data_IF_639122676264
#
_entry.id   IF_639122676264
#
_cell.length_a   1.000
_cell.length_b   1.000
_cell.length_c   1.000
_cell.angle_alpha   90.00
_cell.angle_beta   90.00
_cell.angle_gamma   90.00
#
_symmetry.space_group_name_H-M   'P 1'
#
loop_
_entity.id
_entity.type
_entity.pdbx_description
1 polymer ?
#
# COMPACT_ATOMS: atom_id res chain seq x y z
N UNK A 1 -36.07 5.42 52.14
CA UNK A 1 -37.17 6.67 52.71
C UNK A 1 -37.30 7.55 51.67
N UNK A 2 -36.12 7.98 50.50
CA UNK A 2 -36.57 8.89 49.70
C UNK A 2 -37.78 8.44 48.87
N UNK A 3 -38.00 7.13 47.85
CA UNK A 3 -38.69 6.97 47.26
C UNK A 3 -40.19 7.50 47.76
N UNK A 4 -40.83 7.28 49.02
CA UNK A 4 -41.74 7.54 49.33
C UNK A 4 -42.41 8.86 49.10
N UNK A 5 -41.93 9.97 49.72
CA UNK A 5 -41.75 11.27 49.45
C UNK A 5 -42.17 11.83 47.98
N UNK A 6 -41.64 10.97 46.80
CA UNK A 6 -41.56 11.55 45.32
C UNK A 6 -43.08 10.88 45.31
N UNK A 7 -43.95 9.45 45.79
CA UNK A 7 -45.12 9.28 45.14
C UNK A 7 -46.30 10.05 46.11
N UNK A 8 -46.34 10.26 47.64
CA UNK A 8 -46.90 11.25 48.33
C UNK A 8 -47.09 12.97 47.47
N UNK A 9 -45.60 13.46 47.07
CA UNK A 9 -45.73 14.92 46.56
C UNK A 9 -46.79 14.82 44.83
N UNK A 10 -46.17 13.68 44.02
CA UNK A 10 -47.32 13.33 42.63
C UNK A 10 -48.86 13.01 43.07
N UNK A 11 -49.13 12.24 44.37
CA UNK A 11 -50.49 12.16 44.53
C UNK A 11 -51.14 13.57 44.90
N UNK A 12 -50.13 14.35 45.94
CA UNK A 12 -50.79 15.28 46.18
C UNK A 12 -50.39 16.18 44.87
N UNK A 13 -50.00 16.69 44.30
CA UNK A 13 -49.69 17.61 43.00
C UNK A 13 -51.09 17.21 42.11
N UNK A 14 -51.71 15.57 42.05
CA UNK A 14 -52.75 15.29 41.36
C UNK A 14 -53.86 15.93 41.95
N UNK A 15 -53.98 15.41 43.32
CA UNK A 15 -55.09 15.84 44.03
C UNK A 15 -55.31 17.21 44.56
N UNK A 16 -54.33 18.38 44.06
CA UNK A 16 -54.02 19.49 43.92
C UNK A 16 -54.76 20.37 42.46
N UNK A 17 -54.21 19.23 41.45
CA UNK A 17 -54.60 19.42 39.82
C UNK A 17 -56.34 18.97 39.65
N UNK A 18 -56.62 17.70 40.80
CA UNK A 18 -58.20 17.80 40.52
C UNK A 18 -58.94 18.50 41.60
N UNK A 19 -58.65 19.35 42.29
CA UNK A 19 -59.34 20.57 43.04
C UNK A 19 -58.96 21.75 41.89
N UNK A 20 -57.71 21.68 41.89
CA UNK A 20 -57.72 23.44 40.73
C UNK A 20 -58.96 23.36 39.40
N UNK A 21 -58.85 21.88 39.01
CA UNK A 21 -60.15 21.41 38.05
C UNK A 21 -61.32 21.54 37.99
N UNK A 22 -61.63 21.26 39.67
CA UNK A 22 -63.28 21.74 40.26
C UNK A 22 -63.50 23.37 39.95
N UNK A 23 -62.27 24.27 40.13
CA UNK A 23 -62.66 25.71 40.20
C UNK A 23 -62.59 26.70 39.15
N UNK A 24 -62.01 25.82 38.11
CA UNK A 24 -61.39 26.80 37.06
C UNK A 24 -61.65 25.91 35.62
N UNK A 25 -62.06 27.16 34.76
CA UNK A 25 -62.71 26.59 33.19
C UNK A 25 -62.51 25.58 32.27
N UNK A 26 -63.24 24.83 31.89
CA UNK A 26 -62.69 23.28 30.92
C UNK A 26 -61.50 23.32 29.93
N UNK A 27 -61.12 24.60 29.36
CA UNK A 27 -60.32 24.92 28.02
C UNK A 27 -58.81 25.65 28.39
N UNK A 28 -58.49 26.46 29.87
CA UNK A 28 -57.19 26.74 30.41
C UNK A 28 -56.75 25.22 30.95
N UNK A 29 -57.17 24.55 31.50
CA UNK A 29 -57.04 23.58 32.23
C UNK A 29 -56.11 22.59 31.28
N UNK A 30 -56.63 22.42 29.84
CA UNK A 30 -56.25 21.28 29.08
C UNK A 30 -54.42 21.60 28.34
N UNK A 31 -54.61 23.17 27.95
CA UNK A 31 -53.53 23.89 28.27
C UNK A 31 -52.15 23.64 29.12
N UNK A 32 -52.78 24.44 30.17
CA UNK A 32 -51.82 23.71 31.16
C UNK A 32 -50.88 22.40 31.98
N UNK A 33 -52.04 21.52 31.37
CA UNK A 33 -52.03 20.27 31.65
C UNK A 33 -50.85 19.47 30.42
N UNK A 34 -50.75 19.97 29.07
CA UNK A 34 -50.02 19.61 28.02
C UNK A 34 -48.63 20.28 28.49
N UNK A 35 -48.85 21.52 28.92
CA UNK A 35 -47.16 22.43 29.49
C UNK A 35 -46.58 21.54 30.23
N UNK A 36 -47.38 21.14 31.39
CA UNK A 36 -47.08 20.53 32.60
C UNK A 36 -46.32 19.54 32.19
N UNK A 37 -46.83 18.34 31.04
CA UNK A 37 -46.50 17.52 31.25
C UNK A 37 -45.74 17.60 29.94
N UNK A 38 -45.17 18.52 28.84
CA UNK A 38 -44.04 18.34 28.03
C UNK A 38 -42.59 18.74 29.04
N UNK A 39 -42.72 19.58 30.10
CA UNK A 39 -42.06 20.46 31.18
C UNK A 39 -41.37 18.93 31.99
N UNK A 40 -42.38 18.30 32.49
CA UNK A 40 -41.82 16.98 33.27
C UNK A 40 -41.49 16.10 32.42
N UNK A 41 -42.12 15.92 30.63
CA UNK A 41 -41.34 14.90 30.06
C UNK A 41 -39.96 15.57 29.63
N UNK A 42 -39.68 16.63 29.59
CA UNK A 42 -38.42 17.20 29.28
C UNK A 42 -37.30 16.84 30.49
N UNK A 43 -37.84 16.93 31.91
CA UNK A 43 -36.61 16.47 32.95
C UNK A 43 -36.81 15.44 32.84
N UNK A 44 -37.74 14.33 32.41
CA UNK A 44 -37.20 12.94 33.37
C UNK A 44 -36.43 12.82 32.28
N UNK A 45 -36.58 12.64 30.55
CA UNK A 45 -35.33 12.67 29.42
C UNK A 45 -33.99 13.31 29.87
N UNK A 46 -33.29 13.67 30.57
CA UNK A 46 -32.58 14.00 31.18
C UNK A 46 -32.15 13.27 31.77
N UNK A 47 -31.29 11.84 31.90
CA UNK A 47 -31.03 11.40 33.02
C UNK A 47 -30.16 11.60 33.81
N UNK A 48 -28.84 11.90 33.37
CA UNK A 48 -27.71 12.83 34.18
C UNK A 48 -27.54 14.50 33.83
N UNK A 49 -28.00 15.04 34.99
CA UNK A 49 -26.94 16.13 35.29
C UNK A 49 -28.37 17.20 36.08
N UNK A 50 -27.62 17.13 37.37
CA UNK A 50 -28.65 17.62 38.43
C UNK A 50 -28.11 19.32 38.69
N UNK A 51 -27.05 19.30 37.67
CA UNK A 51 -26.23 21.17 37.89
C UNK A 51 -27.60 22.38 37.08
N UNK A 52 -28.47 21.85 36.12
CA UNK A 52 -28.86 22.79 35.88
C UNK A 52 -30.75 22.95 36.25
N UNK A 53 -30.91 22.03 36.93
CA UNK A 53 -32.25 22.04 38.22
C UNK A 53 -31.88 23.16 39.37
N UNK A 54 -30.62 23.39 39.58
CA UNK A 54 -30.57 24.07 41.19
C UNK A 54 -30.13 25.76 40.58
N UNK A 55 -30.70 26.00 39.15
CA UNK A 55 -30.32 27.71 38.64
C UNK A 55 -31.83 28.04 38.64
N UNK A 56 -32.77 26.73 38.54
CA UNK A 56 -34.62 26.99 38.30
C UNK A 56 -34.98 27.14 39.51
N UNK A 57 -34.57 26.28 39.92
CA UNK A 57 -35.16 26.25 41.73
C UNK A 57 -34.98 27.74 42.17
N UNK A 58 -34.06 28.20 42.42
CA UNK A 58 -33.95 29.89 42.77
C UNK A 58 -34.98 30.28 42.35
N UNK A 59 -34.56 30.48 40.81
CA UNK A 59 -35.72 31.33 40.05
C UNK A 59 -37.25 30.95 40.46
N UNK A 60 -37.17 30.10 40.05
CA UNK A 60 -39.19 29.72 40.81
C UNK A 60 -39.65 29.70 42.44
N UNK A 61 -38.12 29.79 43.42
CA UNK A 61 -38.33 30.33 44.69
C UNK A 61 -39.00 31.49 44.74
N UNK A 62 -38.36 32.43 43.87
CA UNK A 62 -38.09 33.68 43.95
C UNK A 62 -39.52 34.40 43.60
N UNK A 63 -39.76 33.81 42.27
CA UNK A 63 -41.34 34.14 41.92
C UNK A 63 -41.97 33.78 42.88
N UNK A 64 -41.84 32.67 43.25
CA UNK A 64 -43.22 31.88 44.26
C UNK A 64 -43.21 32.92 45.72
N UNK A 65 -41.83 33.04 46.29
CA UNK A 65 -41.66 34.16 46.81
C UNK A 65 -42.21 36.05 46.78
N UNK A 66 -42.49 35.95 45.69
CA UNK A 66 -43.20 37.21 45.24
C UNK A 66 -44.84 36.96 45.13
N UNK A 67 -44.88 35.57 44.91
CA UNK A 67 -46.67 35.53 44.65
C UNK A 67 -47.17 35.45 46.16
N UNK A 68 -47.18 35.38 47.74
CA UNK A 68 -47.53 35.29 48.39
C UNK A 68 -46.47 36.47 49.84
N UNK A 69 -47.44 37.25 50.21
CA UNK A 69 -48.94 37.62 50.62
C UNK A 69 -49.49 38.55 49.81
N UNK A 70 -50.41 38.29 49.46
CA UNK A 70 -51.74 38.68 49.22
C UNK A 70 -52.87 39.00 50.10
N UNK A 71 -52.38 38.89 51.08
CA UNK A 71 -53.33 38.51 52.64
C UNK A 71 -53.04 40.48 53.05
N UNK A 72 -53.72 40.98 52.12
CA UNK A 72 -54.04 42.39 52.49
C UNK A 72 -54.82 43.21 51.80
N UNK A 73 -55.77 43.41 51.95
CA UNK A 73 -57.18 44.30 51.47
C UNK A 73 -58.04 43.71 50.38
N UNK A 74 -58.61 43.02 50.97
CA UNK A 74 -60.24 42.87 50.18
C UNK A 74 -61.35 43.89 50.98
N UNK A 75 -60.41 44.97 51.02
CA UNK A 75 -61.21 46.25 51.61
C UNK A 75 -60.99 47.06 51.04
N UNK A 76 -62.49 47.70 50.09
CA UNK A 76 -62.72 48.81 49.35
C UNK A 76 -61.44 49.71 48.87
N UNK A 77 -61.17 49.53 47.81
CA UNK A 77 -60.89 50.26 46.87
C UNK A 77 -60.69 49.68 45.58
N UNK A 78 -61.35 50.18 44.13
CA UNK A 78 -61.49 49.86 42.89
C UNK A 78 -60.22 49.84 42.33
N UNK A 79 -59.37 49.29 41.93
CA UNK A 79 -58.22 49.28 41.37
C UNK A 79 -59.08 48.69 40.18
N UNK A 80 -58.95 49.02 39.08
CA UNK A 80 -59.23 48.55 37.46
C UNK A 80 -58.51 47.83 37.33
N UNK A 81 -59.19 46.98 36.85
CA UNK A 81 -58.74 45.19 36.30
C UNK A 81 -58.03 45.61 35.02
N UNK A 82 -58.07 46.41 34.54
CA UNK A 82 -57.45 47.34 33.10
C UNK A 82 -56.05 47.52 34.23
N UNK A 83 -55.46 47.62 35.31
CA UNK A 83 -53.55 47.88 35.55
C UNK A 83 -53.17 46.82 36.02
N UNK A 84 -53.87 46.10 36.90
CA UNK A 84 -53.74 44.80 36.94
C UNK A 84 -53.45 44.02 35.64
N UNK A 85 -53.74 43.86 35.01
CA UNK A 85 -53.71 43.10 33.73
C UNK A 85 -52.92 43.53 32.93
N UNK A 86 -52.53 45.32 32.80
CA UNK A 86 -51.32 45.41 32.21
C UNK A 86 -50.01 45.17 32.82
N UNK A 87 -49.94 45.16 34.13
CA UNK A 87 -48.54 44.71 34.89
C UNK A 87 -48.58 43.15 34.69
N UNK A 88 -49.02 41.96 34.83
CA UNK A 88 -49.20 40.86 34.40
C UNK A 88 -48.71 40.57 32.51
N UNK A 89 -49.21 41.08 32.24
CA UNK A 89 -48.69 41.10 30.77
C UNK A 89 -47.40 41.79 30.47
N UNK A 90 -47.01 42.35 31.21
CA UNK A 90 -45.88 43.27 30.79
C UNK A 90 -44.59 42.41 31.98
N UNK A 91 -44.85 41.29 32.72
CA UNK A 91 -44.21 40.14 33.42
C UNK A 91 -44.24 38.95 32.65
N UNK A 92 -45.16 39.21 31.61
CA UNK A 92 -45.35 37.43 31.06
C UNK A 92 -44.42 37.97 30.08
N UNK A 93 -44.43 39.19 29.09
CA UNK A 93 -43.68 40.09 28.19
C UNK A 93 -41.83 39.52 28.43
N UNK A 94 -41.72 39.84 29.39
CA UNK A 94 -40.16 39.53 29.74
C UNK A 94 -39.84 38.61 30.38
N UNK A 95 -40.93 37.48 30.85
CA UNK A 95 -40.24 36.04 31.13
C UNK A 95 -40.69 35.49 29.34
N UNK A 96 -40.75 35.75 28.68
CA UNK A 96 -40.72 35.59 27.04
C UNK A 96 -39.62 35.69 26.63
N UNK A 97 -39.31 37.11 26.90
CA UNK A 97 -38.26 37.31 26.12
C UNK A 97 -37.39 36.81 26.83
N UNK A 98 -36.66 36.33 28.11
CA UNK A 98 -35.51 35.81 29.25
C UNK A 98 -35.75 34.19 28.30
N UNK A 99 -37.06 33.62 28.33
CA UNK A 99 -37.10 32.25 27.57
C UNK A 99 -36.59 32.15 26.29
N UNK A 100 -36.88 33.16 25.60
CA UNK A 100 -36.08 33.50 24.14
C UNK A 100 -34.34 33.15 24.20
N UNK A 101 -34.12 34.05 25.56
CA UNK A 101 -32.75 34.27 24.84
C UNK A 101 -31.79 32.93 25.58
N UNK A 102 -32.70 32.22 26.82
CA UNK A 102 -32.14 30.90 26.82
C UNK A 102 -32.18 29.54 26.27
N UNK A 103 -33.47 29.97 25.55
CA UNK A 103 -33.46 29.11 24.40
C UNK A 103 -32.05 28.76 23.46
N UNK A 104 -32.13 30.39 22.58
CA UNK A 104 -31.04 30.45 22.02
C UNK A 104 -30.05 30.72 22.25
N UNK A 105 -29.86 30.94 23.21
CA UNK A 105 -27.77 30.32 24.03
C UNK A 105 -28.01 29.32 24.40
N UNK A 106 -28.68 28.39 24.44
CA UNK A 106 -28.67 26.72 24.70
C UNK A 106 -28.46 25.82 23.90
N UNK A 107 -29.15 26.40 22.64
CA UNK A 107 -29.11 25.92 21.26
C UNK A 107 -27.72 26.08 20.57
N UNK A 108 -27.02 27.42 20.84
CA UNK A 108 -26.23 27.88 20.53
C UNK A 108 -24.98 27.11 20.83
N UNK A 109 -24.98 26.30 22.47
CA UNK A 109 -23.72 25.92 23.16
C UNK A 109 -23.84 24.37 22.12
N UNK A 110 -25.46 23.45 22.11
CA UNK A 110 -25.53 22.57 22.16
C UNK A 110 -24.76 21.98 20.35
N UNK A 111 -24.94 22.90 19.43
CA UNK A 111 -24.42 23.11 18.03
C UNK A 111 -23.05 22.65 18.27
N UNK A 112 -22.37 23.85 19.12
CA UNK A 112 -21.16 23.96 19.04
C UNK A 112 -20.11 22.72 19.65
N UNK A 113 -21.12 22.32 20.54
CA UNK A 113 -20.45 21.14 21.06
C UNK A 113 -21.17 20.10 20.27
N UNK A 114 -21.65 19.36 19.72
CA UNK A 114 -22.35 18.73 19.01
C UNK A 114 -20.96 18.58 17.45
N UNK A 115 -20.85 19.68 17.03
CA UNK A 115 -19.77 20.12 15.77
C UNK A 115 -18.37 19.80 16.46
N UNK A 116 -18.01 20.39 17.20
CA UNK A 116 -16.68 19.88 18.03
C UNK A 116 -16.39 18.23 18.41
N UNK A 117 -17.53 17.52 18.99
CA UNK A 117 -17.66 15.77 18.91
C UNK A 117 -16.94 15.62 17.65
N UNK A 118 -18.06 15.92 16.65
CA UNK A 118 -17.92 15.49 15.05
C UNK A 118 -16.26 15.83 14.34
N UNK A 119 -16.19 17.26 14.58
CA UNK A 119 -14.67 17.41 14.22
C UNK A 119 -13.79 16.24 15.20
N UNK A 120 -13.68 16.16 16.00
CA UNK A 120 -12.56 15.70 16.68
C UNK A 120 -12.71 14.37 16.38
N UNK A 121 -13.64 13.93 16.05
CA UNK A 121 -13.59 12.21 15.69
C UNK A 121 -13.22 12.20 14.01
N UNK A 122 -12.78 13.64 13.07
CA UNK A 122 -12.62 13.33 11.93
C UNK A 122 -11.18 14.08 12.22
N UNK A 123 -10.79 14.99 12.36
CA UNK A 123 -9.40 15.16 12.99
C UNK A 123 -8.25 13.90 13.56
N UNK A 124 -9.47 12.97 14.39
CA UNK A 124 -8.30 11.88 14.88
C UNK A 124 -8.23 10.48 13.60
N UNK A 125 -9.50 10.28 12.84
CA UNK A 125 -9.60 9.67 11.47
C UNK A 125 -8.21 10.18 10.25
N UNK A 126 -8.22 11.66 10.71
CA UNK A 126 -7.19 11.88 9.49
C UNK A 126 -5.84 12.02 9.93
N UNK A 127 -5.30 12.19 11.03
CA UNK A 127 -3.98 11.69 11.81
C UNK A 127 -4.05 9.98 11.60
N UNK A 128 -4.91 9.33 12.04
CA UNK A 128 -4.45 7.53 11.96
C UNK A 128 -4.44 7.42 10.57
N UNK A 129 -4.60 8.07 9.42
CA UNK A 129 -4.76 8.02 7.71
C UNK A 129 -3.49 8.35 7.73
N UNK A 130 -3.00 9.53 7.75
CA UNK A 130 -1.27 10.36 7.30
C UNK A 130 -0.27 9.23 8.32
N UNK A 131 -0.46 8.87 9.77
CA UNK A 131 0.42 7.79 10.41
C UNK A 131 -0.01 6.30 9.25
N UNK A 132 -0.55 5.98 9.05
CA UNK A 132 -0.90 4.72 8.10
C UNK A 132 -0.01 5.01 7.24
N UNK A 133 -0.37 5.67 6.36
CA UNK A 133 0.32 6.46 4.99
C UNK A 133 1.96 6.67 5.05
N UNK A 134 2.06 7.12 6.22
CA UNK A 134 3.62 7.47 6.90
C UNK A 134 4.68 6.19 6.68
N UNK A 135 3.69 5.12 7.57
CA UNK A 135 4.32 3.93 7.74
C UNK A 135 4.57 3.03 6.68
N UNK A 136 3.77 2.97 5.49
CA UNK A 136 3.18 2.23 4.25
C UNK A 136 4.82 3.30 3.43
N UNK A 137 4.70 4.21 3.31
CA UNK A 137 5.89 4.90 2.72
C UNK A 137 7.35 4.88 3.31
N UNK A 138 7.51 4.56 4.66
CA UNK A 138 8.77 4.26 4.64
C UNK A 138 9.04 2.71 4.50
N UNK A 139 8.14 1.93 5.02
CA UNK A 139 7.90 0.18 4.16
C UNK A 139 8.56 0.37 2.87
N UNK A 140 7.68 1.13 1.61
CA UNK A 140 8.04 0.93 0.78
C UNK A 140 9.41 1.79 0.29
N UNK A 141 10.06 2.85 0.92
CA UNK A 141 11.24 3.43 0.87
C UNK A 141 12.33 2.05 1.51
N UNK A 142 12.52 1.62 2.23
CA UNK A 142 13.03 -0.06 2.35
C UNK A 142 12.91 -1.05 1.75
N UNK A 143 11.58 -1.17 1.21
CA UNK A 143 11.79 -1.80 0.05
C UNK A 143 12.45 -1.41 -1.22
N UNK A 144 12.49 -0.35 -1.28
CA UNK A 144 13.24 -0.17 -2.62
C UNK A 144 14.63 -0.10 -2.50
N UNK A 145 15.21 0.52 -1.36
CA UNK A 145 16.79 0.54 -0.68
C UNK A 145 17.21 -0.95 -1.32
N UNK A 146 16.51 -1.94 -0.57
CA UNK A 146 16.98 -3.24 -0.75
C UNK A 146 16.79 -3.90 -2.09
N UNK A 147 15.84 -3.63 -3.28
CA UNK A 147 15.81 -3.92 -4.47
C UNK A 147 17.37 -3.20 -5.24
N UNK A 148 17.03 -1.60 -4.87
CA UNK A 148 18.69 -0.89 -5.46
C UNK A 148 19.76 -2.33 -5.14
N UNK A 149 19.68 -2.20 -3.79
CA UNK A 149 21.54 -2.97 -3.60
C UNK A 149 21.33 -4.42 -4.58
N UNK A 150 20.00 -5.06 -4.71
CA UNK A 150 19.97 -6.21 -5.37
C UNK A 150 20.47 -6.21 -7.05
N UNK A 151 19.84 -4.82 -7.30
CA UNK A 151 19.96 -4.45 -8.66
C UNK A 151 21.39 -4.22 -8.58
N UNK A 152 22.08 -3.70 -8.40
CA UNK A 152 23.71 -3.69 -8.22
C UNK A 152 24.72 -4.39 -8.12
N UNK A 153 24.46 -5.54 -7.22
CA UNK A 153 24.65 -6.93 -7.83
C UNK A 153 24.37 -7.49 -8.26
N UNK A 154 23.67 -7.75 -8.87
CA UNK A 154 23.28 -8.33 -10.31
C UNK A 154 23.90 -7.85 -11.19
N UNK A 155 24.12 -6.61 -11.72
CA UNK A 155 24.77 -5.85 -12.03
C UNK A 155 26.09 -6.06 -12.13
N UNK A 156 26.59 -6.08 -11.47
CA UNK A 156 28.10 -6.38 -10.67
C UNK A 156 28.20 -8.17 -11.16
N UNK A 157 28.00 -8.70 -11.05
CA UNK A 157 27.76 -10.14 -11.47
C UNK A 157 27.92 -10.75 -12.77
N UNK A 158 26.90 -9.52 -13.50
CA UNK A 158 26.47 -9.72 -15.03
C UNK A 158 27.69 -9.05 -15.74
N UNK A 159 28.44 -8.35 -15.31
CA UNK A 159 29.22 -7.43 -15.92
C UNK A 159 30.72 -8.91 -15.69
N UNK A 160 30.70 -9.73 -14.48
CA UNK A 160 32.05 -10.52 -14.51
C UNK A 160 31.56 -11.51 -15.23
N UNK A 161 30.61 -12.17 -15.88
CA UNK A 161 30.47 -13.45 -16.65
C UNK A 161 30.18 -12.74 -17.98
N UNK A 162 30.03 -11.72 -18.32
CA UNK A 162 30.22 -11.24 -19.55
C UNK A 162 32.29 -10.91 -20.21
N UNK A 163 32.88 -10.46 -18.75
CA UNK A 163 34.36 -11.09 -18.80
C UNK A 163 34.87 -12.12 -18.83
N UNK A 164 33.54 -13.17 -18.17
CA UNK A 164 33.96 -14.45 -18.46
C UNK A 164 34.32 -15.25 -19.56
N UNK A 165 32.82 -15.46 -20.69
CA UNK A 165 32.47 -14.94 -21.45
C UNK A 165 33.40 -14.78 -22.78
N UNK A 166 34.06 -13.24 -22.71
CA UNK A 166 35.00 -12.78 -23.54
C UNK A 166 36.50 -13.54 -23.66
N UNK A 167 36.90 -14.08 -22.17
CA UNK A 167 37.87 -15.19 -22.08
C UNK A 167 37.66 -16.26 -22.87
N UNK A 168 36.21 -16.79 -22.69
CA UNK A 168 35.83 -18.19 -23.35
C UNK A 168 35.91 -17.80 -25.24
N UNK A 169 35.51 -16.70 -25.43
CA UNK A 169 36.29 -16.36 -27.00
C UNK A 169 37.16 -16.58 -27.54
N UNK A 170 38.38 -16.00 -26.72
CA UNK A 170 39.73 -16.01 -26.63
C UNK A 170 40.27 -17.56 -27.01
N UNK A 171 39.80 -18.35 -25.42
CA UNK A 171 40.07 -20.20 -25.56
C UNK A 171 39.48 -20.81 -26.85
N UNK A 172 38.51 -20.14 -27.54
CA UNK A 172 38.01 -20.86 -28.67
C UNK A 172 38.79 -20.39 -29.85
N UNK A 173 39.01 -19.59 -30.35
CA UNK A 173 39.92 -18.86 -31.03
C UNK A 173 41.10 -19.54 -30.89
N UNK A 174 42.22 -19.74 -29.80
CA UNK A 174 43.58 -20.69 -29.34
C UNK A 174 43.37 -22.07 -30.07
N UNK A 175 42.57 -22.61 -29.71
CA UNK A 175 41.75 -24.32 -30.16
C UNK A 175 41.62 -24.38 -31.26
N UNK A 176 41.06 -23.60 -31.91
CA UNK A 176 40.74 -23.84 -33.42
C UNK A 176 41.81 -23.55 -34.17
N UNK A 177 42.98 -22.50 -33.62
CA UNK A 177 44.16 -22.36 -34.68
C UNK A 177 45.05 -23.64 -33.65
N UNK A 178 44.92 -24.49 -32.44
CA UNK A 178 45.70 -25.16 -32.59
C UNK A 178 45.26 -26.58 -33.10
N UNK A 179 43.93 -26.71 -33.28
CA UNK A 179 43.08 -27.79 -34.29
C UNK A 179 43.71 -27.88 -35.57
N UNK A 180 43.78 -26.78 -36.42
CA UNK A 180 44.31 -26.36 -37.44
C UNK A 180 45.43 -26.92 -37.81
N UNK A 181 46.61 -26.75 -36.78
CA UNK A 181 48.35 -26.65 -36.56
C UNK A 181 47.90 -28.23 -36.81
N UNK A 182 47.50 -28.92 -35.50
CA UNK A 182 46.79 -30.33 -35.77
C UNK A 182 46.47 -31.17 -37.02
N UNK A 183 45.77 -30.44 -37.87
CA UNK A 183 45.11 -31.19 -38.88
C UNK A 183 46.68 -31.11 -39.84
N UNK A 184 47.14 -30.08 -40.16
CA UNK A 184 48.22 -29.79 -41.19
C UNK A 184 49.67 -31.11 -41.00
N UNK A 185 49.67 -30.87 -39.34
CA UNK A 185 50.68 -32.07 -39.20
C UNK A 185 50.31 -33.36 -39.36
N UNK A 186 49.40 -33.78 -39.21
CA UNK A 186 48.53 -35.01 -38.91
C UNK A 186 48.53 -35.31 -40.77
N UNK A 187 47.92 -34.32 -41.86
CA UNK A 187 48.19 -34.71 -43.15
C UNK A 187 49.90 -35.05 -43.70
N UNK A 188 50.77 -34.03 -43.18
CA UNK A 188 51.94 -34.15 -43.46
C UNK A 188 53.06 -35.56 -42.92
N UNK A 189 52.60 -35.80 -41.63
CA UNK A 189 52.77 -37.37 -41.15
C UNK A 189 52.42 -38.19 -42.57
N UNK A 190 51.43 -37.96 -42.79
CA UNK A 190 50.73 -39.16 -43.81
C UNK A 190 51.48 -39.38 -45.33
N UNK A 191 51.78 -38.07 -45.33
CA UNK A 191 52.69 -37.66 -46.29
C UNK A 191 54.23 -38.67 -46.33
N UNK A 192 55.14 -38.55 -44.82
CA UNK A 192 56.23 -39.06 -44.81
C UNK A 192 56.08 -40.36 -44.66
N UNK A 193 54.93 -40.78 -44.36
CA UNK A 193 54.60 -42.49 -44.19
C UNK A 193 54.63 -42.86 -45.68
N UNK A 194 53.72 -42.37 -46.83
CA UNK A 194 53.68 -42.60 -47.61
C UNK A 194 54.98 -43.19 -48.63
N UNK A 195 56.12 -42.25 -47.91
CA UNK A 195 56.87 -42.04 -48.80
C UNK A 195 58.55 -43.08 -48.25
N UNK A 196 58.01 -43.39 -47.05
CA UNK A 196 58.56 -44.53 -46.14
C UNK A 196 58.35 -45.97 -46.79
N UNK A 197 57.17 -46.00 -46.72
CA UNK A 197 56.72 -47.07 -47.20
C UNK A 197 57.07 -47.71 -48.88
N UNK A 198 57.13 -46.59 -49.60
CA UNK A 198 57.26 -46.32 -50.88
C UNK A 198 59.12 -46.39 -51.26
N UNK A 199 59.91 -46.20 -49.79
CA UNK A 199 61.00 -46.67 -50.01
C UNK A 199 61.88 -48.33 -49.86
N UNK A 200 60.46 -48.37 -48.57
CA UNK A 200 60.45 -49.94 -48.61
C UNK A 200 60.37 -50.73 -49.43
N UNK A 201 59.30 -50.10 -50.06
CA UNK A 201 59.07 -51.23 -51.27
C UNK A 201 60.22 -51.55 -52.27
N UNK A 202 60.82 -49.78 -52.47
CA UNK A 202 61.84 -50.49 -53.53
C UNK A 202 63.38 -51.25 -52.61
N UNK A 203 63.11 -51.16 -51.48
CA UNK A 203 64.46 -51.93 -50.85
C UNK A 203 64.12 -53.35 -50.75
N UNK A 204 62.69 -53.28 -50.89
CA UNK A 204 62.48 -54.76 -50.80
C UNK A 204 62.49 -55.47 -52.04
N UNK A 205 62.38 -54.75 -52.93
CA UNK A 205 61.85 -55.01 -54.92
C UNK A 205 63.98 -55.35 -54.76
N UNK A 206 65.07 -54.37 -54.41
CA UNK A 206 66.13 -54.91 -54.66
C UNK A 206 67.18 -55.92 -53.90
N UNK A 207 66.27 -55.77 -52.78
CA UNK A 207 66.65 -57.17 -52.01
C UNK A 207 66.29 -58.43 -52.24
N UNK A 208 65.40 -58.48 -53.08
CA UNK A 208 65.08 -60.05 -53.85
C UNK A 208 66.08 -60.17 -55.09
N UNK A 209 66.35 -59.08 -56.15
CA UNK A 209 67.39 -58.99 -57.16
C UNK A 209 68.84 -58.88 -56.53
N UNK A 210 69.06 -59.14 -55.57
CA UNK A 210 70.22 -59.33 -54.93
C UNK A 210 70.45 -60.16 -54.53
N UNK A 211 69.38 -61.23 -53.53
CA UNK A 211 68.93 -62.25 -53.53
C UNK A 211 69.11 -63.19 -54.66
N UNK A 212 68.59 -63.17 -56.07
CA UNK A 212 68.89 -63.91 -57.37
C UNK A 212 70.23 -63.45 -57.45
N UNK A 213 70.89 -62.75 -57.75
CA UNK A 213 71.70 -62.14 -57.80
C UNK A 213 73.51 -63.38 -57.47
N UNK A 214 73.24 -63.43 -55.79
CA UNK A 214 73.92 -64.61 -54.90
C UNK A 214 73.66 -65.52 -55.20
N UNK A 215 72.47 -66.29 -55.65
CA UNK A 215 71.56 -67.53 -56.08
C UNK A 215 72.37 -68.23 -57.30
N UNK A 216 72.35 -66.86 -58.24
CA UNK A 216 72.96 -67.08 -59.79
C UNK A 216 74.92 -67.29 -59.22
N UNK A 217 75.36 -66.37 -58.54
CA UNK A 217 76.93 -67.04 -58.34
C UNK A 217 77.33 -68.12 -57.49
N UNK A 218 76.36 -69.02 -57.11
CA UNK A 218 76.62 -70.32 -56.72
C UNK A 218 77.47 -70.01 -55.37
N UNK A 219 78.32 -70.76 -55.23
CA UNK A 219 78.88 -70.91 -53.79
C UNK A 219 79.40 -69.92 -53.61
N UNK A 220 80.24 -68.89 -54.69
CA UNK A 220 80.63 -67.67 -53.51
C UNK A 220 79.79 -66.65 -53.55
N UNK A 221 78.61 -66.72 -54.03
CA UNK A 221 77.20 -66.36 -53.25
C UNK A 221 76.68 -66.35 -52.03
N UNK A 222 77.24 -67.09 -51.32
CA UNK A 222 76.16 -67.26 -50.35
C UNK A 222 76.46 -66.54 -49.15
N UNK A 223 77.58 -66.05 -48.73
CA UNK A 223 77.58 -64.81 -47.56
C UNK A 223 76.77 -63.57 -48.13
N UNK A 224 76.78 -63.05 -49.49
CA UNK A 224 75.30 -62.46 -50.02
C UNK A 224 74.06 -62.61 -50.14
N UNK A 225 74.25 -63.68 -50.48
CA UNK A 225 72.09 -64.39 -50.42
C UNK A 225 71.79 -64.39 -48.65
N UNK A 226 72.75 -64.16 -47.29
CA UNK A 226 72.24 -64.18 -46.38
C UNK A 226 72.27 -62.33 -45.83
N UNK A 227 72.90 -61.64 -46.57
CA UNK A 227 72.68 -59.88 -46.55
C UNK A 227 71.61 -60.07 -46.36
N UNK A 228 71.22 -60.37 -48.36
CA UNK A 228 69.74 -60.33 -48.98
C UNK A 228 68.46 -60.75 -48.35
N UNK A 229 69.17 -61.68 -47.58
CA UNK A 229 67.45 -61.92 -46.70
C UNK A 229 67.51 -61.45 -45.70
N UNK A 230 68.36 -60.95 -44.81
CA UNK A 230 68.18 -60.02 -43.55
C UNK A 230 67.59 -58.26 -44.03
N UNK A 231 68.51 -57.72 -45.30
CA UNK A 231 67.68 -56.72 -45.83
C UNK A 231 66.17 -56.88 -46.31
N UNK A 232 65.23 -57.63 -47.14
CA UNK A 232 64.39 -58.43 -47.13
C UNK A 232 63.45 -58.23 -46.17
N UNK A 233 63.64 -59.06 -44.73
CA UNK A 233 62.91 -59.20 -43.64
C UNK A 233 63.23 -57.84 -43.13
N UNK A 234 63.78 -56.53 -43.16
CA UNK A 234 63.87 -55.60 -42.50
C UNK A 234 62.95 -54.42 -43.37
N UNK A 235 63.42 -54.71 -45.00
CA UNK A 235 62.06 -54.19 -45.14
C UNK A 235 60.56 -54.47 -44.90
N UNK A 236 60.42 -55.37 -44.71
CA UNK A 236 59.21 -56.26 -44.42
C UNK A 236 58.42 -55.75 -43.14
N UNK A 237 59.68 -55.95 -42.33
CA UNK A 237 59.52 -54.86 -40.99
C UNK A 237 59.22 -53.53 -41.07
N UNK A 238 60.31 -52.58 -41.59
CA UNK A 238 59.39 -51.43 -42.22
C UNK A 238 58.13 -51.12 -42.57
N UNK A 239 57.60 -52.40 -43.61
CA UNK A 239 56.44 -51.66 -44.23
C UNK A 239 55.54 -51.97 -42.55
N UNK A 240 55.31 -53.40 -42.16
CA UNK A 240 54.67 -53.70 -40.98
C UNK A 240 54.30 -52.17 -40.26
N UNK A 241 55.70 -51.66 -39.73
CA UNK A 241 55.57 -50.63 -38.95
C UNK A 241 54.68 -49.06 -39.18
N UNK A 242 55.18 -48.91 -40.84
CA UNK A 242 54.59 -48.52 -41.75
C UNK A 242 53.05 -48.39 -41.28
N UNK A 243 52.29 -49.48 -41.71
CA UNK A 243 50.87 -49.81 -41.80
C UNK A 243 50.45 -49.22 -40.08
N UNK A 244 50.99 -49.66 -39.54
CA UNK A 244 50.40 -49.73 -37.81
C UNK A 244 50.17 -47.98 -38.08
N UNK A 245 51.74 -47.40 -38.30
CA UNK A 245 51.06 -45.75 -37.99
C UNK A 245 50.20 -45.23 -38.66
N UNK A 246 50.28 -45.51 -40.12
CA UNK A 246 48.96 -45.34 -40.63
C UNK A 246 47.83 -45.56 -39.88
N UNK A 247 47.62 -46.39 -39.15
CA UNK A 247 46.47 -47.22 -38.60
C UNK A 247 46.29 -45.54 -37.13
N UNK A 248 47.69 -45.74 -36.46
CA UNK A 248 47.59 -44.61 -35.73
C UNK A 248 47.36 -42.85 -36.66
N UNK A 249 47.43 -42.83 -37.15
CA UNK A 249 47.19 -41.28 -38.00
C UNK A 249 45.75 -40.93 -38.38
N UNK A 250 45.20 -42.30 -38.99
CA UNK A 250 43.77 -42.13 -39.11
C UNK A 250 42.95 -41.89 -38.11
N UNK A 251 43.40 -42.15 -36.74
CA UNK A 251 42.93 -42.18 -35.36
C UNK A 251 43.06 -40.83 -34.93
N UNK A 252 44.05 -40.21 -35.30
CA UNK A 252 44.57 -38.69 -35.24
C UNK A 252 43.87 -37.90 -35.91
N UNK A 253 43.06 -37.84 -36.78
CA UNK A 253 42.50 -37.61 -37.67
C UNK A 253 40.91 -37.41 -37.43
N UNK A 254 40.90 -38.83 -36.96
CA UNK A 254 39.16 -38.69 -36.40
C UNK A 254 39.30 -37.72 -35.08
N UNK A 255 40.51 -38.10 -34.02
CA UNK A 255 40.57 -37.14 -33.16
C UNK A 255 40.41 -35.66 -33.56
N UNK A 256 41.00 -35.20 -34.16
CA UNK A 256 41.09 -33.72 -34.72
C UNK A 256 39.30 -33.58 -35.18
N UNK A 257 38.99 -34.17 -36.16
CA UNK A 257 37.80 -34.37 -36.43
C UNK A 257 36.59 -33.79 -35.35
N UNK A 258 36.86 -34.95 -34.44
CA UNK A 258 35.89 -34.43 -33.24
C UNK A 258 36.17 -33.06 -32.49
N UNK A 259 37.40 -33.09 -31.99
CA UNK A 259 37.43 -31.37 -31.65
C UNK A 259 37.28 -30.63 -32.28
N UNK A 260 37.28 -29.80 -33.43
CA UNK A 260 37.04 -29.44 -34.69
C UNK A 260 34.99 -29.12 -34.22
N UNK A 261 34.50 -30.40 -34.49
CA UNK A 261 32.76 -30.20 -34.19
C UNK A 261 32.38 -29.72 -32.76
N UNK A 262 33.44 -30.07 -31.69
CA UNK A 262 33.44 -29.30 -30.50
C UNK A 262 33.60 -28.17 -30.44
N UNK A 263 34.65 -27.40 -30.96
CA UNK A 263 35.03 -25.96 -31.12
C UNK A 263 34.00 -25.09 -31.70
N UNK A 264 33.71 -25.75 -32.87
CA UNK A 264 31.97 -25.15 -33.49
C UNK A 264 30.68 -25.46 -32.48
N UNK A 265 30.77 -25.84 -31.87
CA UNK A 265 29.68 -26.31 -30.79
C UNK A 265 29.75 -25.42 -29.77
N UNK A 266 30.72 -25.07 -29.26
CA UNK A 266 30.91 -24.64 -28.10
C UNK A 266 31.16 -22.68 -28.18
N UNK A 267 31.60 -22.91 -29.70
CA UNK A 267 31.21 -21.65 -30.27
C UNK A 267 30.15 -20.88 -30.11
N UNK A 268 29.27 -22.11 -30.71
CA UNK A 268 27.68 -21.84 -30.74
C UNK A 268 27.00 -21.12 -29.45
N UNK A 269 27.14 -22.01 -28.47
CA UNK A 269 26.47 -22.18 -27.11
C UNK A 269 27.65 -20.90 -26.60
N UNK A 270 28.37 -20.68 -26.68
CA UNK A 270 29.18 -19.37 -25.78
C UNK A 270 28.68 -18.29 -26.58
N UNK A 271 28.36 -18.23 -27.45
CA UNK A 271 27.44 -17.03 -28.60
C UNK A 271 26.04 -16.98 -28.20
N UNK A 272 25.29 -18.00 -28.06
CA UNK A 272 23.97 -18.15 -27.69
C UNK A 272 23.57 -17.61 -25.82
N UNK A 273 24.97 -18.03 -24.96
CA UNK A 273 25.38 -17.47 -23.75
C UNK A 273 25.34 -15.77 -23.48
N UNK A 274 26.11 -15.65 -24.57
CA UNK A 274 26.53 -13.99 -24.70
C UNK A 274 25.34 -13.21 -24.58
N UNK A 275 24.79 -13.74 -25.74
CA UNK A 275 23.52 -12.90 -26.53
C UNK A 275 21.98 -12.85 -25.05
N UNK A 276 21.86 -13.64 -24.23
CA UNK A 276 21.27 -14.28 -23.14
C UNK A 276 21.32 -13.27 -22.03
N UNK A 277 22.69 -12.95 -21.64
CA UNK A 277 23.38 -11.70 -20.67
C UNK A 277 23.22 -10.55 -20.92
N UNK A 278 23.26 -10.03 -22.42
CA UNK A 278 23.13 -8.76 -22.82
C UNK A 278 21.68 -8.58 -22.75
N UNK A 279 20.68 -9.08 -23.07
CA UNK A 279 19.56 -9.49 -22.47
C UNK A 279 19.19 -8.95 -21.28
N UNK A 280 19.32 -9.70 -20.41
CA UNK A 280 19.44 -9.97 -19.36
C UNK A 280 20.25 -8.63 -18.55
N UNK A 281 21.17 -7.56 -19.14
CA UNK A 281 21.47 -6.37 -18.82
C UNK A 281 20.56 -5.69 -19.00
N UNK A 282 19.90 -5.73 -19.98
CA UNK A 282 19.03 -4.88 -21.05
C UNK A 282 17.83 -4.44 -19.81
N UNK A 283 17.25 -5.58 -19.46
CA UNK A 283 16.13 -5.95 -17.89
C UNK A 283 16.77 -5.23 -16.99
N UNK A 284 17.21 -5.74 -16.57
CA UNK A 284 18.35 -4.97 -15.51
C UNK A 284 17.97 -3.42 -15.20
N UNK A 285 18.57 -2.97 -16.15
CA UNK A 285 18.58 -1.40 -16.74
C UNK A 285 17.39 -0.86 -16.43
N UNK A 286 16.34 -1.78 -17.25
CA UNK A 286 14.70 -1.41 -17.28
C UNK A 286 14.19 -1.34 -15.80
N UNK A 287 14.34 -2.42 -14.98
CA UNK A 287 14.31 -2.61 -13.77
C UNK A 287 14.97 -1.17 -12.75
N UNK A 288 16.17 -0.60 -13.11
CA UNK A 288 16.49 0.32 -12.47
C UNK A 288 15.63 2.15 -12.72
N UNK A 289 15.30 1.94 -14.02
CA UNK A 289 14.46 3.35 -14.38
C UNK A 289 13.24 3.18 -13.74
N UNK A 290 12.54 1.91 -13.37
CA UNK A 290 11.41 1.76 -13.04
C UNK A 290 11.25 2.09 -11.41
N UNK A 291 12.33 1.76 -11.02
CA UNK A 291 12.59 2.19 -9.42
C UNK A 291 12.65 3.51 -9.47
N UNK A 292 13.77 4.29 -9.72
CA UNK A 292 14.10 5.66 -9.77
C UNK A 292 12.37 6.12 -10.04
N UNK A 293 11.63 5.90 -11.05
CA UNK A 293 10.19 6.67 -11.22
C UNK A 293 9.40 6.37 -9.64
N UNK A 294 9.47 5.11 -9.24
CA UNK A 294 9.11 5.14 -8.09
C UNK A 294 9.29 6.12 -6.59
N UNK A 295 10.67 5.87 -6.91
CA UNK A 295 11.04 6.95 -5.43
C UNK A 295 11.03 8.15 -5.72
N UNK A 296 10.79 8.84 -7.28
CA UNK A 296 10.96 10.36 -7.17
C UNK A 296 8.85 10.37 -6.80
N UNK A 297 8.16 9.34 -6.93
CA UNK A 297 6.51 9.69 -6.82
C UNK A 297 6.18 9.63 -5.26
N UNK A 298 7.11 8.48 -4.45
CA UNK A 298 7.06 8.41 -3.19
C UNK A 298 7.45 9.77 -2.41
N UNK A 299 8.40 10.73 -3.27
CA UNK A 299 8.88 12.01 -2.77
C UNK A 299 8.25 13.10 -2.51
N UNK A 300 7.14 13.01 -3.75
CA UNK A 300 6.01 14.11 -3.63
C UNK A 300 4.74 13.93 -3.21
N UNK A 301 4.39 12.46 -2.87
CA UNK A 301 3.23 12.39 -2.38
C UNK A 301 2.80 12.40 -0.68
N UNK A 302 3.88 12.73 -0.23
CA UNK A 302 3.84 12.94 1.61
C UNK A 302 2.23 13.68 0.96
N UNK A 303 1.33 12.75 2.32
CA UNK A 303 -0.14 13.05 2.39
C UNK A 303 0.10 14.31 3.63
N UNK A 304 -0.45 15.56 3.13
CA UNK A 304 -0.19 16.79 4.34
C UNK A 304 -1.51 16.53 4.88
N UNK A 305 -1.68 16.16 6.04
CA UNK A 305 -3.01 16.54 6.77
C UNK A 305 -3.57 17.93 7.40
N UNK A 306 -2.31 18.40 7.56
CA UNK A 306 -2.65 19.96 8.10
C UNK A 306 -3.52 21.01 7.42
N UNK A 307 -3.89 20.85 5.98
CA UNK A 307 -4.29 21.22 4.97
C UNK A 307 -6.13 20.66 5.14
N UNK A 308 -6.03 19.67 5.48
CA UNK A 308 -7.33 18.70 6.04
C UNK A 308 -7.86 18.94 6.83
N UNK A 309 -7.33 19.55 8.21
CA UNK A 309 -7.67 19.73 9.12
C UNK A 309 -7.88 21.20 9.24
N UNK A 310 -7.23 21.80 8.91
CA UNK A 310 -7.53 23.49 8.61
C UNK A 310 -8.83 23.79 8.05
N UNK A 311 -9.23 22.73 6.96
CA UNK A 311 -10.55 22.57 6.42
C UNK A 311 -11.99 22.44 7.00
N UNK A 312 -11.19 20.98 7.56
CA UNK A 312 -12.17 20.63 8.34
C UNK A 312 -12.82 21.49 9.59
N UNK A 313 -11.52 22.65 10.07
CA UNK A 313 -11.86 24.06 11.41
C UNK A 313 -12.53 24.92 10.72
N UNK A 314 -12.57 25.56 9.34
CA UNK A 314 -12.65 26.53 8.73
C UNK A 314 -14.25 25.77 8.57
N UNK A 315 -14.66 24.85 7.91
CA UNK A 315 -16.38 24.73 7.55
C UNK A 315 -17.21 25.01 8.84
N UNK A 316 -16.32 25.24 10.14
CA UNK A 316 -17.23 25.42 11.29
C UNK A 316 -18.40 27.09 10.99
N UNK A 317 -17.11 27.46 10.67
CA UNK A 317 -17.40 29.23 10.58
C UNK A 317 -17.97 29.69 9.44
N UNK A 318 -18.24 28.85 8.30
CA UNK A 318 -19.46 28.91 7.21
C UNK A 318 -20.61 28.26 7.75
N UNK A 319 -21.46 29.67 8.21
CA UNK A 319 -23.25 29.06 8.82
C UNK A 319 -23.70 28.25 7.97
N UNK A 320 -23.08 27.53 6.54
CA UNK A 320 -23.89 26.43 5.46
C UNK A 320 -24.41 25.07 5.61
N UNK A 321 -23.76 24.56 6.84
CA UNK A 321 -23.28 23.22 6.74
C UNK A 321 -24.83 22.26 7.25
N UNK A 322 -25.48 23.42 8.09
CA UNK A 322 -27.26 22.93 8.75
C UNK A 322 -27.82 24.14 8.57
N UNK A 323 -29.20 23.86 8.14
CA UNK A 323 -30.14 25.02 7.93
C UNK A 323 -30.36 25.27 9.41
N UNK A 324 -29.48 25.53 10.29
CA UNK A 324 -29.87 25.27 11.68
C UNK A 324 -30.23 27.14 12.02
N UNK A 325 -29.52 28.16 10.44
CA UNK A 325 -30.41 29.41 10.87
C UNK A 325 -31.85 29.39 10.39
N UNK A 326 -31.75 28.54 9.41
CA UNK A 326 -33.25 28.27 9.01
C UNK A 326 -34.24 27.80 9.76
N UNK A 327 -33.87 26.56 10.79
CA UNK A 327 -34.75 25.81 11.37
C UNK A 327 -34.68 26.67 13.04
N UNK A 328 -33.58 27.55 13.25
CA UNK A 328 -33.89 28.73 14.58
C UNK A 328 -34.87 29.61 13.87
N UNK A 329 -34.83 30.18 12.45
CA UNK A 329 -35.48 30.74 12.18
C UNK A 329 -37.08 30.78 12.36
N UNK A 330 -37.05 29.33 11.87
CA UNK A 330 -38.51 28.73 12.14
C UNK A 330 -39.28 28.56 13.23
N UNK A 331 -38.09 28.19 14.41
CA UNK A 331 -38.19 27.92 15.89
C UNK A 331 -39.06 29.50 16.18
N UNK A 332 -38.14 30.44 16.12
CA UNK A 332 -38.43 31.89 16.50
C UNK A 332 -39.79 32.41 15.82
N UNK A 333 -40.34 32.08 14.62
CA UNK A 333 -41.50 32.55 13.45
C UNK A 333 -42.27 31.80 14.81
N UNK A 334 -42.44 30.36 14.83
CA UNK A 334 -42.72 29.22 15.66
C UNK A 334 -43.62 29.85 17.20
N UNK A 335 -42.69 30.25 17.39
CA UNK A 335 -42.53 30.62 18.92
C UNK A 335 -42.93 32.08 18.96
N UNK A 336 -42.65 32.85 18.52
CA UNK A 336 -43.36 34.46 17.87
C UNK A 336 -44.69 33.86 17.46
N UNK A 337 -44.81 33.27 17.04
CA UNK A 337 -46.52 33.29 16.32
C UNK A 337 -47.42 32.85 17.53
N UNK A 338 -46.89 31.51 18.22
CA UNK A 338 -47.78 31.08 19.46
C UNK A 338 -47.79 32.02 20.34
N UNK A 339 -46.66 33.18 21.11
CA UNK A 339 -46.61 33.84 21.67
C UNK A 339 -47.81 35.34 21.40
N UNK A 340 -47.72 35.73 19.97
CA UNK A 340 -48.88 36.50 19.84
C UNK A 340 -50.23 35.99 19.75
N UNK A 341 -50.51 34.55 19.12
CA UNK A 341 -51.68 33.69 19.70
C UNK A 341 -52.38 34.02 20.67
N UNK A 342 -51.93 33.47 21.89
CA UNK A 342 -51.64 33.18 23.42
C UNK A 342 -52.05 35.03 23.81
N UNK A 343 -51.18 36.17 23.41
CA UNK A 343 -51.88 36.99 23.58
C UNK A 343 -53.04 37.91 22.86
N UNK A 344 -53.47 37.49 21.75
CA UNK A 344 -55.01 37.96 21.15
C UNK A 344 -55.73 37.14 21.89
N UNK A 345 -55.68 36.06 22.40
CA UNK A 345 -56.91 35.03 22.87
C UNK A 345 -56.91 35.29 24.62
N UNK A 346 -55.54 35.83 25.44
CA UNK A 346 -55.70 36.92 26.64
C UNK A 346 -56.98 38.04 26.36
N UNK A 347 -56.34 38.77 25.10
CA UNK A 347 -57.13 39.94 25.05
C UNK A 347 -58.21 39.53 24.64
N UNK A 348 -58.86 38.65 24.25
CA UNK A 348 -60.27 38.41 24.36
C UNK A 348 -60.97 37.86 25.24
N UNK A 349 -60.25 37.56 26.22
CA UNK A 349 -60.55 36.86 27.51
C UNK A 349 -60.68 38.17 28.90
N UNK A 350 -60.53 39.37 28.44
CA UNK A 350 -60.26 40.61 28.98
C UNK A 350 -61.22 41.33 28.75
#
# INVERSE_FOLDING_TARGET
>A
MKKTNICLVSVFLLLLSNIVLLVLNKDLTYFLSIILSLVIGFFLLKKDKKEHISVIIPQIHEINNEMTPAEVIIEKKEIPLEIITDSLLKQIENVIDSLKSSILNEIDIFLKSSWNMKSSILIKKVNEIEKKTNEANNSLKNIIKGIASGVDYDMKQSRSNIERINNLFSIIGITKENTELLKKNSDFLLIIMNTIDEISNKIHVLSINSSITAARAGDVGKPFMVIAKEIRKLSEDVKRSVEKMKGYSNILKNSITIVSDLNETVDKETHSTYTEFNELLNRIEGFFLSFSVIEGKLTGNNFNSSELITLINSDFNDASFFDIESEINKMKIEINKTVLTNRKDCEVLL
#
